data_IF_033167971491
#
_entry.id   IF_033167971491
#
_cell.length_a   1.000
_cell.length_b   1.000
_cell.length_c   1.000
_cell.angle_alpha   90.00
_cell.angle_beta   90.00
_cell.angle_gamma   90.00
#
_symmetry.space_group_name_H-M   'P 1'
#
loop_
_entity.id
_entity.type
_entity.pdbx_description
1 polymer ?
#
# COMPACT_ATOMS: atom_id res chain seq x y z
N UNK A 1 0.34 -21.97 14.33
CA UNK A 1 0.37 -20.88 14.49
C UNK A 1 -0.56 -20.84 15.03
N UNK A 2 -0.45 -20.22 16.29
CA UNK A 2 -1.69 -20.21 17.37
C UNK A 2 -2.82 -18.84 17.44
N UNK A 3 -2.43 -18.02 16.20
CA UNK A 3 -3.40 -16.75 16.05
C UNK A 3 -3.32 -15.98 16.56
N UNK A 4 -2.18 -15.42 17.27
CA UNK A 4 -1.98 -14.45 18.78
C UNK A 4 -2.04 -12.99 18.15
N UNK A 5 -2.26 -12.83 16.65
CA UNK A 5 -1.71 -11.69 15.93
C UNK A 5 -3.00 -10.81 15.75
N UNK A 6 -2.87 -9.61 16.14
CA UNK A 6 -3.64 -8.34 16.58
C UNK A 6 -3.45 -7.07 15.73
N UNK A 7 -4.03 -7.23 14.41
CA UNK A 7 -4.04 -5.90 13.34
C UNK A 7 -4.43 -4.92 13.74
N UNK A 8 -3.55 -3.87 13.70
CA UNK A 8 -3.91 -2.01 13.90
C UNK A 8 -4.49 -1.16 12.57
N UNK A 9 -5.33 -0.80 12.09
CA UNK A 9 -6.14 0.13 10.62
C UNK A 9 -6.52 1.18 11.46
N UNK A 10 -5.87 2.17 10.93
CA UNK A 10 -5.86 3.62 11.01
C UNK A 10 -7.37 4.24 10.45
N UNK A 11 -8.56 4.55 10.91
CA UNK A 11 -9.56 4.86 10.50
C UNK A 11 -9.53 6.55 9.64
N UNK A 12 -8.08 7.14 10.15
CA UNK A 12 -8.31 8.77 9.49
C UNK A 12 -6.59 8.91 9.52
N UNK A 13 -5.81 9.61 8.78
CA UNK A 13 -4.32 9.79 8.49
C UNK A 13 -3.78 8.29 8.39
N UNK A 14 -4.26 7.50 7.36
CA UNK A 14 -3.91 6.18 6.59
C UNK A 14 -3.07 7.02 5.27
N UNK A 15 -3.22 7.95 5.03
CA UNK A 15 -2.29 8.25 3.80
C UNK A 15 -2.60 10.23 4.35
N UNK A 16 -1.68 10.88 3.55
CA UNK A 16 -2.18 12.38 4.18
C UNK A 16 -1.90 13.30 2.64
N UNK A 17 -2.05 12.77 1.52
CA UNK A 17 -2.76 13.13 0.15
C UNK A 17 -3.67 13.09 -0.29
N UNK A 18 -4.44 12.99 -1.25
CA UNK A 18 -6.05 13.00 -1.80
C UNK A 18 -5.50 11.20 -2.82
N UNK A 19 -6.56 10.57 -2.34
CA UNK A 19 -6.71 9.30 -3.45
C UNK A 19 -7.09 9.46 -4.50
N UNK A 20 -6.47 9.57 -6.32
CA UNK A 20 -6.18 9.17 -7.29
C UNK A 20 -6.44 8.15 -8.18
N UNK A 21 -5.50 7.52 -8.53
CA UNK A 21 -5.80 6.46 -9.85
C UNK A 21 -6.40 5.14 -8.68
N UNK A 22 -7.80 4.69 -8.54
CA UNK A 22 -8.11 3.42 -8.18
C UNK A 22 -7.73 1.94 -9.13
N UNK A 23 -7.50 1.13 -8.57
CA UNK A 23 -7.10 0.03 -9.37
C UNK A 23 -8.00 -1.37 -8.21
N UNK A 24 -7.60 -2.30 -8.82
CA UNK A 24 -8.32 -3.72 -8.42
C UNK A 24 -7.58 -4.96 -9.31
N UNK A 25 -6.72 -5.85 -8.88
CA UNK A 25 -6.37 -7.18 -9.20
C UNK A 25 -7.72 -7.49 -9.87
N UNK A 26 -7.07 -8.50 -11.12
CA UNK A 26 -8.41 -9.32 -11.78
C UNK A 26 -8.23 -10.94 -11.15
N UNK A 27 -9.54 -11.32 -11.20
CA UNK A 27 -9.71 -13.15 -10.40
C UNK A 27 -9.61 -12.22 -8.94
N UNK A 28 -9.66 -11.47 -7.93
CA UNK A 28 -9.67 -11.47 -6.93
C UNK A 28 -10.58 -11.49 -6.33
N UNK A 29 -10.82 -12.44 -5.38
CA UNK A 29 -11.58 -12.04 -3.98
C UNK A 29 -11.25 -11.43 -2.91
N UNK A 30 -10.33 -11.52 -2.95
CA UNK A 30 -10.03 -10.45 -1.35
C UNK A 30 -11.34 -9.09 -1.69
N UNK A 31 -11.60 -8.56 -2.45
CA UNK A 31 -12.28 -7.19 -2.74
C UNK A 31 -11.36 -6.32 -2.22
N UNK A 32 -9.83 -6.26 -2.03
CA UNK A 32 -9.33 -5.17 -2.09
C UNK A 32 -9.57 -4.07 -3.30
N UNK A 33 -9.55 -3.15 -2.62
CA UNK A 33 -9.40 -1.76 -3.77
C UNK A 33 -8.28 -0.90 -3.34
N UNK A 34 -7.50 -0.85 -4.45
CA UNK A 34 -6.24 -0.16 -4.26
C UNK A 34 -6.16 1.16 -5.05
N UNK A 35 -5.32 1.98 -4.17
CA UNK A 35 -5.41 3.82 -5.13
C UNK A 35 -3.90 4.20 -4.54
N UNK A 36 -4.01 5.43 -5.51
CA UNK A 36 -2.72 5.82 -5.77
C UNK A 36 -3.23 6.98 -4.44
N UNK A 37 -1.83 7.83 -4.77
CA UNK A 37 -2.61 9.25 -3.73
C UNK A 37 -1.23 10.09 -4.64
N UNK A 38 -1.89 11.08 -4.88
CA UNK A 38 -1.86 12.47 -4.99
C UNK A 38 -1.69 13.86 -4.08
N UNK A 39 -0.35 14.04 -4.19
CA UNK A 39 -0.06 15.08 -2.97
C UNK A 39 0.76 16.37 -3.45
N UNK A 40 1.32 17.29 -2.61
CA UNK A 40 2.22 18.24 -3.47
C UNK A 40 3.09 18.62 -1.97
N UNK A 41 3.36 17.20 -0.43
CA UNK A 41 4.08 18.15 0.35
C UNK A 41 4.03 17.14 1.45
N UNK A 42 3.80 15.77 0.66
CA UNK A 42 3.82 14.43 1.57
C UNK A 42 4.53 13.72 0.84
N UNK A 43 4.67 12.60 1.60
CA UNK A 43 5.45 11.06 0.62
C UNK A 43 4.21 10.18 -0.20
N UNK A 44 4.06 10.59 -1.49
CA UNK A 44 3.08 9.26 -1.98
C UNK A 44 3.17 8.50 -1.38
N UNK A 45 2.15 7.57 -1.86
CA UNK A 45 2.16 5.87 -1.67
C UNK A 45 1.16 5.49 -2.41
N UNK A 46 1.49 4.04 -2.22
CA UNK A 46 0.22 3.24 -2.70
C UNK A 46 -0.41 2.67 -1.41
N UNK A 47 -1.98 2.62 -1.72
CA UNK A 47 -2.76 2.52 0.02
C UNK A 47 -3.98 1.52 -0.90
N UNK A 48 -4.62 1.16 0.41
CA UNK A 48 -5.60 -0.38 -0.15
C UNK A 48 -6.65 -0.07 1.14
N UNK A 49 -7.87 -0.49 0.64
CA UNK A 49 -9.42 -0.86 1.49
C UNK A 49 -9.85 -2.21 1.15
N UNK A 50 -9.87 -2.70 2.11
CA UNK A 50 -10.98 -3.97 2.04
C UNK A 50 -11.68 -4.05 2.20
N UNK A 51 -12.82 -5.06 2.31
CA UNK A 51 -14.35 -5.11 2.31
C UNK A 51 -14.85 -4.58 3.29
N UNK A 52 -14.40 -4.85 5.14
CA UNK A 52 -13.94 -4.64 6.35
C UNK A 52 -13.98 -2.75 6.34
N UNK A 53 -13.50 -2.33 5.04
CA UNK A 53 -13.24 -0.81 5.22
C UNK A 53 -12.14 -0.24 5.87
N UNK A 54 -11.22 -1.16 6.31
CA UNK A 54 -10.14 -0.78 6.94
C UNK A 54 -9.37 -0.71 5.75
N UNK A 55 -8.51 0.35 6.05
CA UNK A 55 -7.06 1.25 5.34
C UNK A 55 -6.03 0.66 5.53
N UNK A 56 -4.78 0.36 4.84
CA UNK A 56 -3.80 0.00 5.08
C UNK A 56 -2.65 0.19 3.66
N UNK A 57 -1.36 0.71 4.01
CA UNK A 57 -0.48 1.60 3.37
C UNK A 57 0.61 -0.02 3.04
N UNK A 58 0.16 0.10 1.38
CA UNK A 58 0.98 -0.89 0.78
C UNK A 58 2.84 -0.50 0.57
N UNK A 59 2.92 0.66 0.31
CA UNK A 59 4.50 1.55 -0.30
C UNK A 59 4.06 2.76 0.02
N UNK A 60 5.00 3.61 0.66
CA UNK A 60 5.05 4.80 0.64
C UNK A 60 6.69 5.15 -0.23
N UNK A 61 6.45 6.34 -1.03
CA UNK A 61 8.20 6.79 -1.62
C UNK A 61 8.03 7.90 -0.42
N UNK A 62 8.70 8.11 0.40
CA UNK A 62 9.48 9.36 1.06
C UNK A 62 10.31 10.19 0.76
N UNK A 63 10.73 9.67 -0.70
CA UNK A 63 11.80 10.89 -1.45
C UNK A 63 11.02 10.98 -2.90
N UNK A 64 9.58 10.55 -2.83
CA UNK A 64 8.85 10.85 -4.09
C UNK A 64 7.47 11.84 -3.26
N UNK A 65 6.98 12.79 -3.04
CA UNK A 65 6.59 14.12 -2.93
C UNK A 65 5.61 14.48 -3.55
N UNK A 66 5.13 14.07 -4.35
CA UNK A 66 4.29 14.60 -5.82
C UNK A 66 3.17 13.11 -5.78
N UNK A 67 2.95 12.49 -6.61
CA UNK A 67 2.06 11.64 -6.87
C UNK A 67 2.37 9.98 -7.15
N UNK A 68 1.98 9.22 -6.99
CA UNK A 68 1.70 8.05 -7.13
C UNK A 68 0.51 7.64 -8.16
N UNK A 69 1.20 7.35 -9.19
CA UNK A 69 0.35 6.78 -10.67
C UNK A 69 0.18 5.37 -11.30
N UNK A 70 -0.40 5.09 -12.22
CA UNK A 70 0.16 4.41 -13.55
C UNK A 70 0.25 2.47 -12.62
N UNK A 71 -0.90 2.46 -11.81
CA UNK A 71 -0.95 1.42 -11.14
C UNK A 71 -1.34 0.31 -11.52
N UNK A 72 -0.64 -0.82 -11.94
CA UNK A 72 -1.28 -2.01 -12.14
C UNK A 72 -0.81 -3.30 -11.63
N UNK A 73 -1.34 -4.56 -12.15
CA UNK A 73 -0.78 -5.59 -11.32
C UNK A 73 -0.12 -6.64 -12.20
N UNK A 74 0.41 -8.08 -12.15
CA UNK A 74 0.82 -9.21 -13.10
C UNK A 74 -0.15 -9.56 -12.96
N UNK A 75 -0.61 -10.85 -14.14
CA UNK A 75 -2.07 -11.85 -14.14
C UNK A 75 -2.06 -12.60 -13.20
N UNK A 76 -0.81 -13.27 -12.37
CA UNK A 76 -0.50 -13.87 -10.93
C UNK A 76 -0.73 -13.25 -9.84
N UNK A 77 -0.53 -11.75 -9.77
CA UNK A 77 -0.63 -10.88 -8.37
C UNK A 77 0.25 -10.53 -7.44
N UNK A 78 1.60 -11.69 -8.23
CA UNK A 78 3.09 -11.50 -7.98
C UNK A 78 3.38 -10.09 -7.72
N UNK A 79 3.43 -9.64 -8.65
CA UNK A 79 4.39 -8.09 -8.78
C UNK A 79 2.89 -6.73 -8.91
N UNK A 80 3.30 -5.93 -8.36
CA UNK A 80 2.51 -4.66 -8.77
C UNK A 80 3.48 -3.35 -9.25
N UNK A 81 3.16 -3.11 -10.46
CA UNK A 81 3.81 -2.04 -11.15
C UNK A 81 2.93 -0.20 -10.64
N UNK A 82 3.47 0.42 -10.30
CA UNK A 82 3.43 1.69 -9.99
C UNK A 82 4.79 2.95 -10.47
N UNK A 83 4.15 4.15 -10.52
CA UNK A 83 5.01 5.30 -11.45
C UNK A 83 5.05 6.40 -10.26
N UNK A 84 5.44 7.19 -10.49
CA UNK A 84 5.98 8.14 -9.17
C UNK A 84 6.10 9.34 -10.09
N UNK A 85 5.21 10.39 -10.26
CA UNK A 85 5.59 11.56 -11.23
C UNK A 85 6.39 12.75 -10.25
N UNK A 86 7.51 12.10 -10.26
CA UNK A 86 8.90 13.08 -9.75
C UNK A 86 9.43 13.52 -11.58
N UNK A 87 10.38 14.22 -11.35
CA UNK A 87 11.57 14.87 -12.50
C UNK A 87 12.73 14.74 -12.33
N UNK A 88 12.97 13.07 -12.71
CA UNK A 88 12.49 12.45 -13.81
C UNK A 88 11.54 11.66 -13.36
N UNK A 89 10.28 11.25 -14.09
CA UNK A 89 9.44 9.99 -13.44
C UNK A 89 10.23 8.39 -13.45
N UNK A 90 9.55 7.51 -12.79
CA UNK A 90 10.35 6.86 -11.83
C UNK A 90 8.90 5.29 -12.26
N UNK A 91 9.32 4.37 -12.09
CA UNK A 91 8.92 3.25 -12.57
C UNK A 91 9.39 2.21 -11.83
N UNK A 92 8.00 1.64 -10.80
CA UNK A 92 8.83 0.02 -9.89
C UNK A 92 7.82 -0.83 -9.99
N UNK A 93 8.89 -2.01 -10.10
CA UNK A 93 8.48 -3.35 -10.32
C UNK A 93 8.25 -3.75 -8.77
N UNK A 94 7.35 -4.11 -8.08
CA UNK A 94 7.45 -4.54 -6.62
C UNK A 94 6.82 -5.98 -5.99
N UNK A 95 7.51 -6.75 -5.73
CA UNK A 95 7.02 -8.21 -5.47
C UNK A 95 7.11 -8.58 -4.08
N UNK A 96 6.86 -9.19 -3.39
CA UNK A 96 6.60 -10.05 -1.91
C UNK A 96 7.97 -10.72 -2.23
N UNK A 97 9.02 -10.83 -0.88
CA UNK A 97 9.84 -11.94 -0.95
C UNK A 97 9.39 -13.03 -0.31
N UNK A 98 8.78 -12.79 0.71
CA UNK A 98 7.89 -13.77 1.66
C UNK A 98 6.70 -14.83 0.68
N UNK A 99 6.91 -14.32 -1.13
CA UNK A 99 6.49 -15.41 -2.43
C UNK A 99 4.91 -15.53 -2.26
N UNK A 100 4.09 -14.78 -1.53
CA UNK A 100 2.44 -14.33 -1.44
C UNK A 100 2.45 -13.35 -2.78
N UNK A 101 1.02 -13.61 -3.13
CA UNK A 101 0.65 -12.39 -4.41
C UNK A 101 0.40 -11.24 -3.69
N UNK A 102 -0.27 -10.13 -3.93
CA UNK A 102 -0.74 -8.98 -3.48
C UNK A 102 -2.55 -9.02 -2.93
N UNK A 103 -2.63 -10.17 -3.13
CA UNK A 103 -4.45 -10.21 -2.76
C UNK A 103 -3.96 -11.58 -1.74
N UNK A 104 -2.73 -12.11 -1.39
CA UNK A 104 -2.88 -12.96 -0.82
C UNK A 104 -2.96 -12.55 0.91
N UNK A 105 -2.55 -13.51 1.79
CA UNK A 105 -2.30 -13.10 3.36
C UNK A 105 -1.38 -12.11 3.80
N UNK A 106 -1.57 -10.91 4.28
CA UNK A 106 -0.56 -10.23 4.77
C UNK A 106 -0.40 -10.30 6.21
N UNK A 107 0.97 -10.08 7.22
CA UNK A 107 1.15 -10.11 8.44
C UNK A 107 1.38 -8.67 8.23
N UNK A 108 0.66 -7.77 9.51
CA UNK A 108 0.53 -6.54 9.39
C UNK A 108 2.02 -6.36 10.25
N UNK A 109 2.10 -4.97 9.81
CA UNK A 109 4.12 -4.45 10.62
C UNK A 109 3.52 -4.50 11.90
N UNK A 110 3.80 -5.38 13.11
CA UNK A 110 3.94 -4.76 14.61
C UNK A 110 5.19 -3.22 13.83
N UNK A 111 4.81 -2.27 14.31
CA UNK A 111 5.81 -1.22 14.73
C UNK A 111 6.24 -1.40 16.13
N UNK A 112 7.41 -1.50 16.49
CA UNK A 112 8.42 -1.26 17.66
C UNK A 112 7.45 -0.08 18.23
N UNK A 113 7.24 0.18 19.51
CA UNK A 113 6.73 0.80 19.73
C UNK A 113 7.71 1.66 20.94
N UNK A 114 8.52 2.98 20.65
CA UNK A 114 9.61 3.27 21.54
C UNK A 114 9.24 3.29 22.73
N UNK A 115 10.32 2.18 23.66
CA UNK A 115 9.87 1.93 25.12
C UNK A 115 10.21 3.78 25.29
N UNK A 116 9.65 4.75 25.87
CA UNK A 116 9.30 5.71 26.88
C UNK A 116 10.21 5.54 27.50
N UNK A 117 12.04 5.48 27.80
CA UNK A 117 12.75 5.36 29.07
C UNK A 117 12.17 6.61 29.68
N UNK A 118 11.72 5.84 31.22
CA UNK A 118 10.99 6.53 31.97
C UNK A 118 12.52 6.96 33.23
#
# INVERSE_FOLDING_TARGET
>A
DKGTYQSSTTKSGAFEGQPDQIARMVNDESDIVYFCEDSFSVAAGVHGRNSAGRFFTILEGPDYDTESTGLAFSPDNMHMYVSFQKRPGHIFDIYREDGYPFNGQTLDIKYHAQEQQR
#
